data_IF_524807388554
#
_entry.id   IF_524807388554
#
_cell.length_a   1.000
_cell.length_b   1.000
_cell.length_c   1.000
_cell.angle_alpha   90.00
_cell.angle_beta   90.00
_cell.angle_gamma   90.00
#
_symmetry.space_group_name_H-M   'P 1'
#
loop_
_entity.id
_entity.type
_entity.pdbx_description
1 polymer ?
#
# COMPACT_ATOMS: atom_id res chain seq x y z
N UNK A 1 -14.34 16.44 14.75
CA UNK A 1 -13.57 17.01 13.71
C UNK A 1 -14.50 18.17 13.42
N UNK A 2 -13.71 19.72 13.61
CA UNK A 2 -14.14 20.68 12.87
C UNK A 2 -14.23 20.67 11.40
N UNK A 3 -14.79 20.73 10.20
CA UNK A 3 -14.74 20.89 9.55
C UNK A 3 -13.65 22.23 8.67
N UNK A 4 -12.58 22.16 7.85
CA UNK A 4 -12.14 23.21 7.08
C UNK A 4 -12.85 24.62 6.90
N UNK A 5 -12.98 25.36 6.87
CA UNK A 5 -13.87 26.88 6.63
C UNK A 5 -13.53 28.13 5.74
N UNK A 6 -12.23 27.72 5.03
CA UNK A 6 -11.37 28.71 4.60
C UNK A 6 -10.43 27.82 3.31
N UNK A 7 -10.43 28.21 2.17
CA UNK A 7 -9.39 27.67 1.45
C UNK A 7 -8.32 27.10 1.79
N UNK A 8 -7.68 28.05 2.66
CA UNK A 8 -6.16 28.55 3.33
C UNK A 8 -6.10 26.96 4.12
N UNK A 9 -7.27 26.73 5.13
CA UNK A 9 -7.23 25.65 6.25
C UNK A 9 -7.30 24.32 5.58
N UNK A 10 -8.47 24.62 4.47
CA UNK A 10 -8.65 23.20 3.43
C UNK A 10 -7.07 22.58 2.89
N UNK A 11 -6.49 23.64 2.25
CA UNK A 11 -4.84 23.10 1.33
C UNK A 11 -4.07 23.08 2.75
N UNK A 12 -4.10 23.94 4.06
CA UNK A 12 -3.16 23.33 4.93
C UNK A 12 -3.37 21.89 5.57
N UNK A 13 -4.61 21.18 5.52
CA UNK A 13 -4.61 20.27 5.98
C UNK A 13 -5.20 18.65 5.00
N UNK A 14 -4.60 19.41 3.67
CA UNK A 14 -4.83 18.06 2.79
C UNK A 14 -3.56 17.37 2.89
N UNK A 15 -3.77 16.17 3.56
CA UNK A 15 -2.51 15.70 3.72
C UNK A 15 -2.60 14.11 2.88
N UNK A 16 -2.72 14.83 1.55
CA UNK A 16 -3.45 13.24 0.94
C UNK A 16 -2.44 11.77 -0.09
N UNK A 17 -0.93 11.92 0.14
CA UNK A 17 0.06 10.94 0.92
C UNK A 17 0.01 10.49 1.70
N UNK A 18 -0.47 10.59 2.84
CA UNK A 18 -1.12 9.63 4.05
C UNK A 18 -2.13 9.00 4.22
N UNK A 19 -2.16 7.84 4.54
CA UNK A 19 -2.69 7.07 4.58
C UNK A 19 -4.05 7.25 5.96
N UNK A 20 -5.20 7.00 5.91
CA UNK A 20 -5.94 7.27 7.48
C UNK A 20 -5.86 5.81 8.13
N UNK A 21 -6.24 5.98 9.84
CA UNK A 21 -5.68 5.12 10.32
C UNK A 21 -7.32 4.33 10.13
N UNK A 22 -7.58 3.24 10.84
CA UNK A 22 -8.63 2.60 10.92
C UNK A 22 -9.96 3.19 11.48
N UNK A 23 -9.34 3.93 12.88
CA UNK A 23 -11.09 5.12 13.14
C UNK A 23 -10.56 6.23 12.81
N UNK A 24 -10.09 6.73 11.45
CA UNK A 24 -9.95 7.88 11.40
C UNK A 24 -11.82 8.51 11.01
N UNK A 25 -11.94 9.89 11.45
CA UNK A 25 -13.40 10.22 11.55
C UNK A 25 -13.69 10.69 9.71
N UNK A 26 -12.24 10.90 9.06
CA UNK A 26 -12.35 11.07 7.27
C UNK A 26 -12.42 10.14 6.40
N UNK A 27 -12.73 9.09 7.35
CA UNK A 27 -12.64 7.28 6.34
C UNK A 27 -14.13 7.55 5.57
N UNK A 28 -14.18 6.65 4.48
CA UNK A 28 -15.33 7.17 3.72
C UNK A 28 -15.15 5.33 3.49
N UNK A 29 -16.62 4.42 3.24
CA UNK A 29 -16.55 3.18 3.46
C UNK A 29 -17.06 3.41 1.35
N UNK A 30 -15.53 2.86 0.65
CA UNK A 30 -15.85 2.20 -0.71
C UNK A 30 -16.41 1.63 -1.14
N UNK A 31 -16.52 0.17 -0.95
CA UNK A 31 -16.79 -1.01 -1.28
C UNK A 31 -17.34 -0.95 -2.16
N UNK A 32 -18.89 -0.48 -2.07
CA UNK A 32 -19.82 -0.37 -2.87
C UNK A 32 -19.47 -0.14 -4.61
N UNK A 33 -18.88 1.18 -4.49
CA UNK A 33 -18.40 2.26 -5.74
C UNK A 33 -17.13 1.50 -6.26
N UNK A 34 -16.47 0.95 -5.27
CA UNK A 34 -15.16 -0.06 -6.30
C UNK A 34 -15.99 -1.67 -6.76
N UNK A 35 -17.20 -1.82 -6.36
CA UNK A 35 -17.39 -3.29 -6.51
C UNK A 35 -16.47 -4.22 -5.74
N UNK A 36 -15.94 -4.16 -4.83
CA UNK A 36 -15.19 -4.57 -3.76
C UNK A 36 -15.70 -5.01 -2.58
N UNK A 37 -17.40 -5.22 -2.34
CA UNK A 37 -17.50 -5.66 -1.29
C UNK A 37 -16.82 -7.49 -0.82
N UNK A 38 -16.82 -8.15 -1.08
CA UNK A 38 -15.77 -9.68 -1.59
C UNK A 38 -14.76 -9.20 -1.15
N UNK A 39 -14.21 -8.28 -1.26
CA UNK A 39 -12.79 -8.05 -1.23
C UNK A 39 -11.99 -8.88 0.14
N UNK A 40 -12.30 -8.23 1.16
CA UNK A 40 -12.45 -8.91 2.57
C UNK A 40 -12.36 -10.44 2.40
N UNK A 41 -13.78 -10.45 2.59
CA UNK A 41 -14.40 -12.20 2.25
C UNK A 41 -13.58 -13.25 1.66
N UNK A 42 -12.88 -12.44 0.17
CA UNK A 42 -11.57 -13.46 -0.47
C UNK A 42 -10.41 -13.45 0.48
N UNK A 43 -9.62 -12.04 0.87
CA UNK A 43 -8.57 -12.21 1.73
C UNK A 43 -8.89 -13.43 2.75
N UNK A 44 -10.20 -12.84 3.54
CA UNK A 44 -10.23 -13.83 4.85
C UNK A 44 -9.96 -15.17 4.38
N UNK A 45 -10.66 -16.00 2.99
CA UNK A 45 -10.75 -17.47 3.19
C UNK A 45 -9.45 -17.69 2.30
N UNK A 46 -8.55 -16.58 1.79
CA UNK A 46 -6.79 -17.10 1.45
C UNK A 46 -6.13 -17.53 2.76
N UNK A 47 -6.67 -16.51 4.55
CA UNK A 47 -5.84 -16.86 5.30
C UNK A 47 -6.80 -18.40 6.09
N UNK A 48 -7.94 -18.80 5.93
CA UNK A 48 -8.21 -19.89 6.37
C UNK A 48 -9.57 -19.32 7.41
N UNK A 49 -9.85 -18.12 7.14
CA UNK A 49 -11.10 -17.31 7.88
C UNK A 49 -12.13 -17.55 7.51
N UNK A 50 -13.00 -18.20 8.19
CA UNK A 50 -14.88 -17.76 7.62
C UNK A 50 -15.34 -17.06 8.73
N UNK A 51 -15.35 -15.36 8.26
CA UNK A 51 -15.94 -14.99 9.55
C UNK A 51 -17.72 -14.95 9.53
N UNK A 52 -18.31 -15.51 8.55
CA UNK A 52 -19.53 -15.88 8.59
C UNK A 52 -20.06 -17.13 9.24
N UNK A 53 -19.28 -18.33 9.43
CA UNK A 53 -19.20 -19.35 10.23
C UNK A 53 -18.70 -19.16 11.68
N UNK A 54 -17.69 -18.42 11.88
CA UNK A 54 -16.62 -18.42 12.90
C UNK A 54 -15.77 -19.57 12.49
N UNK A 55 -15.04 -19.81 11.95
CA UNK A 55 -14.24 -21.31 11.44
C UNK A 55 -12.95 -20.63 11.06
N UNK A 56 -12.28 -21.20 11.52
CA UNK A 56 -10.66 -21.05 11.36
C UNK A 56 -9.58 -22.23 10.63
N UNK A 57 -9.55 -22.27 10.02
CA UNK A 57 -8.52 -23.47 9.14
C UNK A 57 -7.28 -22.79 8.61
N UNK A 58 -6.56 -22.23 9.18
CA UNK A 58 -5.76 -22.02 8.76
C UNK A 58 -4.20 -22.70 7.98
N UNK A 59 -3.72 -21.85 6.40
CA UNK A 59 -2.27 -22.92 6.25
C UNK A 59 -1.94 -22.77 7.12
N UNK A 60 -0.33 -23.38 6.92
CA UNK A 60 0.79 -23.39 7.45
C UNK A 60 1.78 -21.72 7.45
N UNK A 61 1.33 -21.52 6.23
CA UNK A 61 1.65 -19.98 5.89
C UNK A 61 0.81 -19.41 4.69
N UNK A 62 0.93 -18.19 4.24
CA UNK A 62 -0.16 -17.67 3.37
C UNK A 62 0.23 -16.14 3.06
N UNK A 63 0.87 -15.78 1.79
CA UNK A 63 1.35 -14.66 1.28
C UNK A 63 0.51 -14.66 0.54
N UNK A 64 0.18 -12.97 0.65
CA UNK A 64 -0.77 -12.39 -0.31
C UNK A 64 0.18 -11.29 -1.18
N UNK A 65 -0.04 -11.01 -2.42
CA UNK A 65 0.55 -9.27 -3.16
C UNK A 65 -1.12 -8.84 -3.05
N UNK A 66 -1.39 -7.80 -2.12
CA UNK A 66 -2.33 -6.76 -2.28
C UNK A 66 -2.31 -5.36 -3.49
N UNK A 67 -2.60 -5.65 -4.85
CA UNK A 67 -2.56 -4.32 -5.63
C UNK A 67 -3.35 -3.54 -5.92
N UNK A 68 -3.22 -2.90 -6.65
CA UNK A 68 -3.90 -1.79 -6.88
C UNK A 68 -3.32 -0.31 -7.30
N UNK A 69 -3.86 0.92 -7.73
CA UNK A 69 -3.09 1.73 -8.29
C UNK A 69 -2.55 2.67 -6.85
N UNK A 70 -1.10 3.38 -7.71
CA UNK A 70 -0.68 4.14 -6.20
C UNK A 70 -1.30 5.44 -5.99
N UNK A 71 -2.16 5.29 -4.11
CA UNK A 71 -2.68 6.50 -4.26
C UNK A 71 -4.36 5.86 -4.52
N UNK A 72 -4.65 4.66 -4.92
CA UNK A 72 -6.50 4.13 -4.54
C UNK A 72 -6.61 4.64 -3.42
N UNK A 73 -6.18 4.21 -2.09
CA UNK A 73 -6.45 4.15 -1.08
C UNK A 73 -6.07 2.73 -0.09
N UNK A 74 -5.49 2.00 -0.84
CA UNK A 74 -4.95 0.94 -0.51
C UNK A 74 -4.65 0.33 0.94
N UNK A 75 -3.62 0.89 1.36
CA UNK A 75 -3.20 1.25 3.07
C UNK A 75 -4.45 1.48 3.54
N UNK A 76 -5.26 2.40 3.45
CA UNK A 76 -6.86 2.77 4.59
C UNK A 76 -7.35 1.78 4.01
N UNK A 77 -7.82 1.19 3.05
CA UNK A 77 -8.37 -0.08 3.44
C UNK A 77 -7.88 -1.70 3.67
N UNK A 78 -6.55 -1.51 3.70
CA UNK A 78 -5.66 -2.55 4.09
C UNK A 78 -5.63 -2.48 5.96
N UNK A 79 -5.75 -1.18 6.39
CA UNK A 79 -5.82 -0.86 7.62
C UNK A 79 -7.37 -1.68 8.38
N UNK A 80 -8.11 -0.97 7.59
CA UNK A 80 -9.95 -1.28 7.90
C UNK A 80 -9.77 -3.05 7.82
N UNK A 81 -9.19 -3.60 7.19
CA UNK A 81 -9.25 -5.04 6.87
C UNK A 81 -8.34 -5.93 8.12
N UNK A 82 -7.30 -5.19 8.46
CA UNK A 82 -6.67 -5.65 9.71
C UNK A 82 -7.12 -5.49 10.86
N UNK A 83 -8.02 -4.05 11.12
CA UNK A 83 -9.07 -4.20 11.88
C UNK A 83 -9.78 -5.32 11.94
N UNK A 84 -11.14 -5.83 11.45
CA UNK A 84 -11.87 -6.53 11.28
C UNK A 84 -11.16 -8.30 10.93
N UNK A 85 -9.68 -8.20 10.64
CA UNK A 85 -9.29 -9.37 11.07
C UNK A 85 -8.86 -9.71 13.29
N UNK A 86 -7.91 -8.70 13.23
CA UNK A 86 -7.74 -8.87 14.93
C UNK A 86 -9.30 -8.86 15.68
N UNK A 87 -10.50 -8.13 15.11
CA UNK A 87 -11.90 -8.22 16.01
C UNK A 87 -12.35 -9.54 16.09
N UNK A 88 -12.09 -10.21 14.66
CA UNK A 88 -11.91 -11.90 14.51
C UNK A 88 -11.65 -12.84 15.50
N UNK A 89 -10.68 -12.14 16.32
CA UNK A 89 -9.84 -13.21 17.49
C UNK A 89 -8.54 -13.86 16.77
N UNK A 90 -9.14 -14.05 15.71
CA UNK A 90 -8.16 -15.63 15.04
C UNK A 90 -6.95 -15.15 14.23
N UNK A 91 -6.43 -13.75 14.35
CA UNK A 91 -5.44 -13.30 13.42
C UNK A 91 -5.21 -12.03 14.81
N UNK A 92 -3.18 -12.02 15.09
CA UNK A 92 -2.59 -11.19 15.42
C UNK A 92 -1.98 -10.03 14.71
N UNK A 93 -2.61 -8.80 14.40
CA UNK A 93 -2.41 -8.33 13.30
C UNK A 93 -1.08 -7.57 13.39
N UNK A 94 -0.10 -7.35 12.97
CA UNK A 94 1.28 -6.55 12.75
C UNK A 94 1.38 -5.61 11.55
N UNK A 95 1.55 -4.46 11.59
CA UNK A 95 1.69 -3.31 10.82
C UNK A 95 3.03 -3.07 10.34
N UNK A 96 3.56 -3.50 8.83
CA UNK A 96 5.06 -2.53 8.93
C UNK A 96 4.99 -1.75 7.72
N UNK A 97 5.40 -0.14 7.93
CA UNK A 97 5.15 0.82 7.23
C UNK A 97 6.63 0.55 6.53
N UNK A 98 7.10 -0.04 5.40
CA UNK A 98 8.30 -0.07 4.54
C UNK A 98 8.97 1.23 4.73
N UNK A 99 7.94 2.62 3.95
CA UNK A 99 8.80 3.73 3.98
C UNK A 99 9.47 4.28 5.11
N UNK A 100 8.91 4.58 6.52
CA UNK A 100 9.07 4.55 7.75
C UNK A 100 10.15 4.05 8.29
N UNK A 101 9.98 2.97 7.98
CA UNK A 101 11.44 1.88 8.52
C UNK A 101 12.33 1.31 7.49
N UNK A 102 12.32 1.57 6.56
CA UNK A 102 13.47 1.09 5.54
C UNK A 102 13.93 2.26 4.62
N UNK A 103 14.70 2.11 3.84
CA UNK A 103 15.41 2.61 2.49
C UNK A 103 14.60 2.34 1.42
N UNK A 104 13.81 3.22 1.06
CA UNK A 104 12.80 2.52 -0.29
C UNK A 104 13.87 2.62 -2.14
N UNK A 105 15.01 3.22 -2.04
CA UNK A 105 15.75 3.59 -3.22
C UNK A 105 16.78 2.13 -3.19
N UNK A 106 16.41 1.13 -1.93
CA UNK A 106 17.70 0.20 -1.99
C UNK A 106 17.42 -0.57 -1.06
N UNK A 107 16.03 -1.22 -1.09
CA UNK A 107 15.53 -2.20 -0.75
C UNK A 107 15.55 -3.33 -0.50
N UNK A 108 16.05 -4.98 0.60
CA UNK A 108 16.48 -5.56 0.40
C UNK A 108 15.33 -6.64 1.26
N UNK A 109 14.98 -7.73 0.77
CA UNK A 109 14.53 -8.68 1.52
C UNK A 109 14.87 -8.82 3.04
N UNK A 110 16.04 -9.16 3.39
CA UNK A 110 16.56 -9.18 4.80
C UNK A 110 16.01 -8.21 5.55
N UNK A 111 15.59 -6.59 4.83
CA UNK A 111 15.58 -5.62 5.96
C UNK A 111 13.96 -5.60 6.10
N UNK A 112 13.11 -6.13 5.03
CA UNK A 112 12.08 -6.84 5.55
C UNK A 112 11.74 -7.55 6.33
N UNK A 113 12.53 -8.84 6.81
CA UNK A 113 12.35 -9.71 7.56
C UNK A 113 12.93 -9.18 8.87
N UNK A 114 13.84 -8.09 9.31
CA UNK A 114 14.02 -7.35 10.30
C UNK A 114 13.35 -6.29 10.92
N UNK A 115 12.80 -5.95 9.37
CA UNK A 115 11.26 -4.94 9.90
C UNK A 115 10.46 -5.34 10.60
N UNK A 116 9.59 -6.24 10.52
CA UNK A 116 8.65 -7.39 10.80
C UNK A 116 9.35 -7.85 12.03
N UNK A 117 10.34 -8.61 12.21
CA UNK A 117 10.59 -9.23 13.96
C UNK A 117 10.33 -7.49 14.71
N UNK A 118 10.98 -6.61 14.11
CA UNK A 118 10.87 -5.54 14.72
C UNK A 118 9.49 -5.26 15.59
N UNK A 119 9.17 -4.88 14.48
CA UNK A 119 7.32 -4.56 14.79
C UNK A 119 6.41 -5.50 15.44
N UNK A 120 6.65 -6.41 15.36
CA UNK A 120 6.28 -7.87 15.85
C UNK A 120 6.43 -7.40 17.55
N UNK A 121 7.81 -7.30 17.81
CA UNK A 121 7.92 -7.62 19.05
C UNK A 121 8.43 -6.26 19.98
N UNK A 122 8.12 -4.64 19.12
CA UNK A 122 7.29 -3.78 19.55
C UNK A 122 5.83 -4.17 19.83
N UNK A 123 5.06 -4.55 19.03
CA UNK A 123 3.58 -4.84 19.40
C UNK A 123 3.46 -5.77 20.62
N UNK A 124 4.03 -7.08 20.66
CA UNK A 124 4.41 -7.70 21.69
C UNK A 124 4.41 -6.95 23.22
N UNK A 125 5.42 -6.44 23.16
CA UNK A 125 5.73 -5.20 23.86
C UNK A 125 4.70 -4.31 24.55
N UNK A 126 4.12 -3.70 23.70
CA UNK A 126 3.13 -2.72 23.96
C UNK A 126 1.88 -3.43 24.39
N UNK A 127 1.12 -4.53 24.37
CA UNK A 127 0.31 -5.00 24.89
C UNK A 127 0.94 -6.28 25.76
N UNK A 128 1.90 -6.07 26.33
CA UNK A 128 2.29 -6.19 27.63
C UNK A 128 2.81 -7.92 27.64
N UNK A 129 2.96 -8.59 26.55
CA UNK A 129 3.40 -10.11 26.30
C UNK A 129 4.62 -10.77 26.73
N UNK A 130 4.72 -11.17 27.62
CA UNK A 130 6.07 -11.64 28.62
C UNK A 130 6.14 -13.24 28.03
N UNK A 131 7.10 -13.22 26.73
CA UNK A 131 8.21 -14.22 26.61
C UNK A 131 9.32 -14.96 27.24
N UNK A 132 8.73 -16.43 27.44
CA UNK A 132 10.36 -17.28 27.76
C UNK A 132 11.56 -16.60 26.99
N UNK A 133 12.67 -16.56 27.91
CA UNK A 133 14.18 -16.35 27.48
C UNK A 133 14.39 -18.01 26.53
N UNK A 134 14.31 -18.56 27.07
CA UNK A 134 14.75 -19.96 26.27
C UNK A 134 14.07 -19.77 24.86
N UNK A 135 12.97 -19.08 24.63
CA UNK A 135 12.34 -18.68 22.98
C UNK A 135 13.25 -17.62 22.41
N UNK A 136 13.52 -16.66 22.94
CA UNK A 136 14.03 -15.33 22.66
C UNK A 136 16.01 -16.02 22.19
N UNK A 137 16.31 -17.12 22.99
CA UNK A 137 17.91 -17.49 22.99
C UNK A 137 17.90 -17.85 21.67
N UNK A 138 17.57 -18.34 20.94
CA UNK A 138 18.56 -18.72 19.70
C UNK A 138 18.07 -17.30 18.54
N UNK A 139 17.67 -16.65 18.59
CA UNK A 139 17.52 -15.48 18.24
C UNK A 139 19.08 -14.21 19.11
N UNK A 140 19.14 -14.55 20.07
CA UNK A 140 20.13 -13.52 20.66
C UNK A 140 21.58 -14.19 20.57
N UNK A 141 21.62 -15.43 20.60
CA UNK A 141 22.77 -16.31 20.09
C UNK A 141 23.30 -15.96 18.94
N UNK A 142 22.27 -16.02 18.29
CA UNK A 142 22.30 -15.56 16.25
C UNK A 142 22.95 -13.90 16.20
N UNK A 143 22.26 -13.43 16.59
CA UNK A 143 22.48 -11.96 16.62
C UNK A 143 23.95 -11.69 17.63
N UNK A 144 24.00 -12.18 18.67
CA UNK A 144 25.57 -12.04 19.33
C UNK A 144 26.92 -12.87 17.99
N UNK A 145 26.26 -13.96 17.75
CA UNK A 145 27.70 -14.23 16.54
C UNK A 145 27.61 -13.40 15.81
N UNK A 146 26.64 -12.72 14.88
CA UNK A 146 27.16 -11.37 13.88
C UNK A 146 27.48 -10.71 14.50
N UNK A 147 27.26 -10.45 15.50
CA UNK A 147 28.23 -9.24 16.27
C UNK A 147 29.73 -9.09 16.69
N UNK A 148 30.25 -10.22 16.87
CA UNK A 148 31.52 -10.93 17.05
C UNK A 148 32.12 -11.28 15.89
N UNK A 149 31.66 -11.57 14.75
CA UNK A 149 32.55 -11.93 13.66
C UNK A 149 32.80 -11.09 12.55
N UNK A 150 31.87 -9.82 13.11
CA UNK A 150 32.11 -8.49 12.03
C UNK A 150 32.62 -7.22 13.13
N UNK A 151 33.23 -6.61 13.28
CA UNK A 151 34.18 -5.34 13.75
C UNK A 151 33.63 -4.01 13.70
N UNK A 152 32.95 -3.61 13.86
CA UNK A 152 31.98 -2.10 13.75
C UNK A 152 31.44 -1.16 15.09
N UNK A 153 31.14 0.07 14.96
CA UNK A 153 30.71 1.33 16.14
C UNK A 153 29.16 0.28 16.74
N UNK A 154 28.84 0.24 15.32
CA UNK A 154 27.23 -0.24 15.77
C UNK A 154 27.24 -1.87 16.25
N UNK A 155 28.21 -2.57 16.22
CA UNK A 155 28.22 -3.79 16.99
C UNK A 155 28.91 -3.44 18.48
N UNK A 156 29.78 -2.56 18.95
CA UNK A 156 29.98 -2.62 19.87
C UNK A 156 28.73 -2.12 20.46
N UNK A 157 27.90 -1.05 20.49
CA UNK A 157 26.37 -0.86 20.82
C UNK A 157 25.67 -2.04 20.94
N UNK A 158 25.42 -3.03 19.78
CA UNK A 158 24.48 -4.05 19.84
C UNK A 158 24.91 -4.64 21.00
N UNK A 159 26.55 -4.88 21.15
CA UNK A 159 27.02 -6.06 22.34
C UNK A 159 26.79 -5.68 23.63
N UNK A 160 26.66 -4.45 23.72
CA UNK A 160 26.40 -3.40 24.80
C UNK A 160 25.04 -4.13 25.43
N UNK A 161 24.11 -4.11 24.35
CA UNK A 161 22.35 -4.15 24.93
C UNK A 161 22.28 -6.06 24.95
N UNK A 162 23.14 -6.58 24.39
CA UNK A 162 22.83 -8.05 24.64
C UNK A 162 23.52 -8.90 25.68
N UNK A 163 24.53 -8.43 26.23
CA UNK A 163 24.74 -7.99 27.59
C UNK A 163 23.84 -7.88 29.10
N UNK A 164 22.73 -7.35 28.57
CA UNK A 164 22.16 -7.02 29.52
C UNK A 164 21.23 -8.10 29.37
N UNK A 165 20.79 -9.22 28.83
CA UNK A 165 20.39 -10.39 29.37
C UNK A 165 19.59 -10.70 27.93
N UNK A 166 18.50 -11.45 27.92
CA UNK A 166 17.77 -12.50 27.18
C UNK A 166 16.20 -11.68 27.46
N UNK A 167 15.46 -10.86 26.92
CA UNK A 167 14.21 -10.26 27.18
C UNK A 167 14.38 -9.78 25.52
N UNK A 168 12.75 -9.11 25.75
CA UNK A 168 11.76 -9.47 24.82
C UNK A 168 11.88 -7.53 24.32
N UNK A 169 12.49 -7.06 25.31
CA UNK A 169 13.07 -5.70 25.17
C UNK A 169 14.57 -5.76 24.92
N UNK A 170 15.42 -6.17 24.93
CA UNK A 170 16.68 -6.02 24.94
C UNK A 170 16.54 -6.71 23.16
N UNK A 171 15.89 -7.92 22.53
CA UNK A 171 16.09 -7.80 21.21
C UNK A 171 15.24 -6.80 20.49
N UNK A 172 13.89 -6.45 21.13
CA UNK A 172 13.31 -4.96 20.51
C UNK A 172 14.98 -3.92 20.29
N UNK A 173 15.45 -3.35 20.90
CA UNK A 173 16.30 -2.74 20.59
C UNK A 173 17.45 -3.16 19.88
N UNK A 174 18.05 -4.18 19.85
CA UNK A 174 18.98 -4.71 18.53
C UNK A 174 18.27 -4.79 17.20
N UNK A 175 17.11 -5.44 16.96
CA UNK A 175 16.37 -4.74 16.13
C UNK A 175 16.37 -3.52 15.61
N UNK A 176 15.93 -2.62 16.67
CA UNK A 176 15.62 -0.99 16.37
C UNK A 176 17.26 -0.03 15.84
N UNK A 177 17.95 -0.68 16.41
CA UNK A 177 19.02 -0.65 15.77
C UNK A 177 19.70 -1.17 14.39
N UNK A 178 19.77 -2.14 14.58
CA UNK A 178 20.34 -2.51 13.33
C UNK A 178 18.92 -1.82 11.60
N UNK A 179 17.76 -1.98 12.34
CA UNK A 179 16.70 -1.41 11.39
C UNK A 179 16.92 -0.08 10.97
N UNK A 180 17.59 1.03 12.04
CA UNK A 180 18.06 2.42 11.85
C UNK A 180 19.11 2.49 10.90
N UNK A 181 20.17 1.63 11.04
CA UNK A 181 21.31 1.57 10.22
C UNK A 181 21.33 1.46 9.16
N UNK A 182 19.66 0.68 8.40
CA UNK A 182 19.33 0.02 6.99
C UNK A 182 18.88 1.09 6.72
N UNK A 183 18.15 2.31 7.40
CA UNK A 183 17.44 3.54 6.97
C UNK A 183 18.41 4.62 6.24
N UNK A 184 19.36 4.58 7.77
CA UNK A 184 20.62 5.94 7.21
C UNK A 184 21.56 6.00 6.45
N UNK A 185 21.63 5.16 5.27
CA UNK A 185 22.88 4.53 4.00
C UNK A 185 23.90 4.79 4.50
N UNK A 186 24.67 4.66 5.79
CA UNK A 186 26.24 4.74 6.52
C UNK A 186 27.06 3.16 5.73
N UNK A 187 28.29 3.60 5.61
CA UNK A 187 29.25 2.44 5.36
C UNK A 187 28.69 0.80 6.09
N UNK A 188 28.55 0.86 6.96
CA UNK A 188 28.60 -0.46 7.61
C UNK A 188 27.50 -1.00 6.87
N UNK A 189 26.17 -0.57 6.66
CA UNK A 189 25.02 -0.89 6.19
C UNK A 189 25.40 -2.05 5.15
N UNK A 190 26.62 -2.48 4.50
CA UNK A 190 26.88 -3.16 3.00
C UNK A 190 27.09 -4.50 3.92
N UNK A 191 27.63 -3.90 4.93
CA UNK A 191 28.54 -5.51 5.73
C UNK A 191 27.04 -6.46 6.36
N UNK A 192 26.33 -5.19 7.04
CA UNK A 192 25.35 -5.90 8.11
C UNK A 192 24.37 -6.68 7.04
N UNK A 193 23.86 -5.75 5.96
CA UNK A 193 23.40 -6.59 5.13
C UNK A 193 23.79 -7.81 4.31
N UNK A 194 25.06 -7.90 4.23
CA UNK A 194 26.11 -8.81 3.58
C UNK A 194 25.71 -10.27 4.39
N UNK A 195 25.71 -10.03 5.87
CA UNK A 195 25.93 -10.91 7.18
C UNK A 195 25.03 -11.56 7.03
N UNK A 196 23.78 -10.60 7.05
CA UNK A 196 22.38 -10.76 7.37
C UNK A 196 22.17 -11.32 5.92
N UNK A 197 22.11 -11.51 4.61
CA UNK A 197 21.86 -12.11 3.66
C UNK A 197 22.70 -13.73 3.45
N UNK A 198 23.82 -13.82 3.80
CA UNK A 198 24.47 -14.95 3.84
C UNK A 198 24.06 -16.13 5.08
N UNK A 199 23.09 -15.15 6.15
CA UNK A 199 22.78 -16.27 7.07
C UNK A 199 21.41 -15.81 7.31
N UNK A 200 20.83 -16.08 6.33
CA UNK A 200 19.46 -15.58 6.10
C UNK A 200 18.51 -16.96 6.17
N UNK A 201 18.93 -17.71 5.82
CA UNK A 201 18.07 -19.21 5.79
C UNK A 201 18.29 -19.21 7.55
N UNK A 202 19.64 -19.48 8.48
CA UNK A 202 19.37 -19.55 10.30
C UNK A 202 18.76 -18.62 10.67
N UNK A 203 18.79 -17.22 10.10
CA UNK A 203 17.83 -15.97 10.77
C UNK A 203 16.24 -16.84 10.30
N UNK A 204 15.80 -17.12 8.93
CA UNK A 204 14.59 -17.34 8.78
C UNK A 204 13.98 -18.01 10.45
N UNK A 205 15.13 -19.48 9.83
CA UNK A 205 14.10 -20.48 11.15
C UNK A 205 14.15 -20.26 12.31
N UNK A 206 15.01 -19.12 12.72
CA UNK A 206 14.66 -18.89 14.45
C UNK A 206 13.45 -17.83 14.33
N UNK A 207 13.09 -17.09 13.38
CA UNK A 207 12.31 -16.32 13.16
C UNK A 207 10.77 -17.20 13.08
N UNK A 208 10.78 -17.96 12.39
CA UNK A 208 9.99 -19.11 12.15
C UNK A 208 9.66 -19.81 13.14
N UNK A 209 10.57 -20.26 14.23
CA UNK A 209 10.73 -20.64 15.36
C UNK A 209 9.67 -20.11 16.35
N UNK A 210 10.35 -18.73 16.81
CA UNK A 210 9.66 -17.68 17.66
C UNK A 210 8.20 -17.54 17.05
N UNK A 211 8.08 -17.46 16.16
CA UNK A 211 6.17 -17.11 15.61
C UNK A 211 5.65 -18.22 15.89
N UNK A 212 5.91 -19.82 15.75
CA UNK A 212 4.85 -20.72 16.10
C UNK A 212 5.44 -20.79 17.50
N UNK A 213 6.06 -20.37 18.84
CA UNK A 213 5.94 -20.58 19.63
C UNK A 213 4.97 -18.94 20.48
N UNK A 214 5.04 -17.89 20.17
CA UNK A 214 4.25 -16.85 19.87
C UNK A 214 2.45 -17.68 19.82
N UNK A 215 2.24 -18.09 19.08
CA UNK A 215 1.33 -17.96 17.91
C UNK A 215 0.54 -19.07 19.16
N UNK A 216 1.18 -20.08 19.77
CA UNK A 216 0.95 -20.95 20.78
C UNK A 216 0.67 -20.23 22.04
N UNK A 217 1.09 -18.97 22.37
CA UNK A 217 0.90 -18.55 23.92
C UNK A 217 -0.30 -17.79 23.41
N UNK A 218 -0.17 -16.72 22.47
CA UNK A 218 -1.27 -15.99 22.25
C UNK A 218 -2.73 -16.91 22.06
N UNK A 219 -2.32 -18.30 21.11
CA UNK A 219 -3.69 -19.31 21.04
C UNK A 219 -4.22 -19.77 22.78
N UNK A 220 -3.32 -19.89 23.31
CA UNK A 220 -3.83 -20.27 24.87
C UNK A 220 -4.21 -19.10 25.75
N UNK A 221 -3.62 -17.92 25.83
CA UNK A 221 -4.26 -16.59 26.18
C UNK A 221 -5.47 -16.31 25.74
N UNK A 222 -5.83 -16.42 24.53
CA UNK A 222 -7.18 -15.82 23.93
C UNK A 222 -8.28 -17.09 23.88
N UNK A 223 -8.08 -18.68 24.47
CA UNK A 223 -8.75 -19.75 24.26
C UNK A 223 -9.24 -20.46 22.86
N UNK A 224 -8.60 -19.47 21.59
CA UNK A 224 -8.97 -20.10 20.74
C UNK A 224 -7.57 -19.60 19.77
N UNK A 225 -7.71 -20.72 18.65
CA UNK A 225 -6.12 -20.24 17.93
C UNK A 225 -6.14 -19.31 16.85
N UNK A 226 -5.07 -18.84 17.60
CA UNK A 226 -4.86 -17.90 17.08
C UNK A 226 -3.61 -17.89 16.13
N UNK A 227 -3.02 -16.93 14.89
CA UNK A 227 -1.84 -16.85 13.86
C UNK A 227 -0.86 -15.32 14.05
N UNK A 228 -0.21 -14.90 13.72
CA UNK A 228 0.47 -13.65 13.43
C UNK A 228 0.23 -13.40 12.09
N UNK A 229 -0.49 -11.90 11.78
CA UNK A 229 -0.28 -11.85 10.03
C UNK A 229 0.65 -10.52 10.14
N UNK A 230 1.17 -10.27 9.34
CA UNK A 230 1.73 -9.23 9.32
C UNK A 230 1.42 -8.12 7.55
N UNK A 231 1.10 -6.54 7.64
CA UNK A 231 0.79 -5.80 6.81
C UNK A 231 2.14 -5.49 6.46
N UNK A 232 2.52 -5.69 5.03
CA UNK A 232 3.92 -5.03 4.14
C UNK A 232 3.07 -3.89 3.94
N UNK A 233 3.20 -2.54 4.24
CA UNK A 233 2.63 -1.78 3.23
C UNK A 233 3.84 -0.58 3.00
N UNK A 234 4.00 0.17 1.71
CA UNK A 234 4.66 0.83 0.95
C UNK A 234 5.82 0.22 0.04
N UNK A 235 5.51 -1.30 -0.02
CA UNK A 235 6.20 -2.16 -1.13
C UNK A 235 5.75 -1.56 -2.26
N UNK A 236 4.83 -1.36 -2.83
CA UNK A 236 3.86 -0.87 -4.06
C UNK A 236 4.86 0.57 -4.71
N UNK A 237 5.40 1.47 -3.69
CA UNK A 237 6.50 2.80 -3.73
C UNK A 237 7.57 2.54 -4.45
N UNK A 238 8.26 1.12 -4.25
CA UNK A 238 9.53 0.41 -5.02
C UNK A 238 9.76 1.11 -5.82
N UNK A 239 11.00 1.46 -6.96
CA UNK A 239 11.28 1.99 -7.99
C UNK A 239 12.17 1.13 -8.84
N UNK A 240 12.19 0.96 -10.04
CA UNK A 240 12.99 0.45 -10.92
C UNK A 240 13.14 -1.09 -10.74
N UNK A 241 14.55 -1.23 -10.84
CA UNK A 241 15.06 -2.72 -10.13
C UNK A 241 14.93 -2.97 -8.96
N UNK A 242 15.26 -2.30 -8.15
CA UNK A 242 14.59 -2.93 -6.48
C UNK A 242 12.93 -3.37 -6.59
N UNK A 243 12.19 -3.40 -7.44
CA UNK A 243 10.68 -3.59 -7.28
C UNK A 243 10.82 -5.24 -7.98
N UNK A 244 11.77 -5.46 -8.99
CA UNK A 244 11.80 -6.78 -9.91
C UNK A 244 12.92 -7.41 -8.82
N UNK A 245 13.70 -7.17 -8.05
CA UNK A 245 14.44 -7.49 -7.04
C UNK A 245 13.19 -8.09 -5.77
N UNK A 246 12.96 -7.51 -5.09
CA UNK A 246 11.86 -7.34 -4.26
C UNK A 246 11.07 -8.92 -4.30
N UNK A 247 10.03 -8.67 -5.76
CA UNK A 247 8.99 -9.31 -5.79
C UNK A 247 9.41 -10.54 -6.63
N UNK A 248 10.24 -10.42 -7.35
CA UNK A 248 10.59 -11.83 -8.63
C UNK A 248 11.64 -12.34 -8.37
N UNK A 249 12.97 -11.95 -7.87
CA UNK A 249 14.49 -12.16 -7.72
C UNK A 249 14.44 -13.22 -5.94
N UNK A 250 14.01 -12.20 -5.06
CA UNK A 250 14.12 -12.70 -3.66
C UNK A 250 12.45 -13.29 -3.42
N UNK A 251 11.30 -14.07 -4.31
CA UNK A 251 10.19 -14.14 -3.63
C UNK A 251 10.43 -15.76 -3.03
N UNK A 252 11.35 -16.40 -3.35
CA UNK A 252 11.56 -17.77 -1.91
C UNK A 252 11.80 -17.48 -1.09
N UNK A 253 12.93 -16.08 -0.70
CA UNK A 253 12.95 -15.56 0.70
C UNK A 253 11.95 -15.23 1.29
N UNK A 254 10.86 -14.31 0.56
CA UNK A 254 9.52 -13.72 1.09
C UNK A 254 9.23 -15.29 1.56
N UNK A 255 8.38 -15.88 0.91
CA UNK A 255 7.82 -17.47 0.92
C UNK A 255 8.68 -18.34 2.20
N UNK A 256 9.48 -17.84 2.30
CA UNK A 256 10.31 -18.70 3.41
C UNK A 256 10.11 -18.28 4.92
N UNK A 257 9.18 -17.39 5.47
CA UNK A 257 8.38 -17.05 6.18
C UNK A 257 6.91 -18.00 6.54
N UNK A 258 6.83 -18.67 8.09
CA UNK A 258 5.43 -19.51 8.23
C UNK A 258 4.73 -18.50 8.68
N UNK A 259 4.48 -17.29 8.28
CA UNK A 259 3.57 -16.46 8.67
C UNK A 259 2.34 -15.85 7.39
N UNK A 260 1.17 -15.48 7.67
CA UNK A 260 0.28 -14.60 6.94
C UNK A 260 0.84 -13.77 6.59
N UNK A 261 1.10 -13.00 5.28
CA UNK A 261 1.56 -11.58 5.13
C UNK A 261 1.13 -11.35 3.91
N UNK A 262 0.83 -9.93 4.42
CA UNK A 262 0.08 -9.31 3.07
C UNK A 262 0.90 -8.26 2.60
N UNK A 263 1.56 -8.27 1.18
CA UNK A 263 2.05 -7.32 0.44
C UNK A 263 1.18 -6.49 -0.05
N UNK A 264 1.83 -4.88 0.06
CA UNK A 264 1.18 -3.78 -1.62
C UNK A 264 2.29 -4.07 -2.48
N UNK A 265 1.71 -4.13 -3.24
CA UNK A 265 2.40 -4.87 -5.34
C UNK A 265 2.33 -4.24 -5.51
N UNK A 266 3.03 -2.98 -6.63
CA UNK A 266 2.63 -2.35 -7.79
C UNK A 266 1.94 -2.82 -8.88
N UNK A 267 0.71 -2.29 -8.75
CA UNK A 267 0.00 -2.99 -9.78
C UNK A 267 0.20 -3.42 -11.05
N UNK A 268 1.38 -2.55 -11.92
CA UNK A 268 1.91 -3.03 -13.25
C UNK A 268 2.44 -4.52 -13.09
N UNK A 269 2.59 -5.16 -12.12
CA UNK A 269 3.54 -6.51 -11.63
C UNK A 269 2.59 -7.22 -12.44
N UNK A 270 1.52 -7.29 -11.75
CA UNK A 270 0.28 -8.51 -12.10
C UNK A 270 0.41 -8.13 -13.70
N UNK A 271 0.95 -7.61 -14.62
CA UNK A 271 0.62 -7.12 -15.52
C UNK A 271 1.49 -7.73 -16.45
N UNK A 272 3.09 -8.08 -15.65
CA UNK A 272 4.11 -8.55 -16.83
C UNK A 272 3.98 -9.48 -16.83
N UNK A 273 3.43 -10.71 -16.11
CA UNK A 273 3.55 -12.48 -16.24
C UNK A 273 4.72 -13.28 -15.16
N UNK A 274 5.49 -12.03 -14.86
CA UNK A 274 6.66 -12.51 -14.18
C UNK A 274 6.47 -13.29 -12.66
N UNK A 275 5.06 -13.06 -12.15
CA UNK A 275 4.55 -13.95 -10.95
C UNK A 275 3.50 -15.07 -10.90
N UNK A 276 3.26 -15.35 -12.10
CA UNK A 276 2.01 -16.30 -11.86
C UNK A 276 2.45 -17.43 -11.25
N UNK A 277 1.76 -17.90 -10.32
CA UNK A 277 1.67 -19.10 -10.22
C UNK A 277 2.68 -18.85 -8.39
N UNK A 278 3.38 -17.93 -7.98
CA UNK A 278 3.96 -17.58 -6.90
C UNK A 278 3.57 -17.49 -6.08
N UNK A 279 2.45 -16.47 -6.11
CA UNK A 279 1.79 -15.72 -4.35
C UNK A 279 0.65 -15.67 -5.51
N UNK A 280 -0.48 -15.68 -3.87
CA UNK A 280 -1.81 -15.38 -3.75
C UNK A 280 -1.88 -14.05 -4.24
N UNK A 281 -2.84 -13.60 -5.16
CA UNK A 281 -3.22 -12.27 -5.22
C UNK A 281 -4.88 -11.70 -4.61
N UNK A 282 -4.73 -10.94 -4.51
CA UNK A 282 -5.64 -9.71 -4.52
C UNK A 282 -5.59 -8.16 -5.22
N UNK A 283 -6.57 -7.61 -5.90
CA UNK A 283 -6.88 -6.35 -6.21
C UNK A 283 -7.37 -5.48 -5.68
N UNK A 284 -7.44 -4.49 -5.54
CA UNK A 284 -8.22 -3.22 -5.02
C UNK A 284 -8.65 -2.21 -6.45
N UNK A 285 -9.85 -2.68 -6.89
CA UNK A 285 -9.89 -1.66 -8.10
C UNK A 285 -10.31 -0.53 -8.15
N UNK A 286 -10.23 0.35 -8.69
CA UNK A 286 -10.65 1.97 -8.33
C UNK A 286 -12.37 1.94 -8.32
N UNK A 287 -12.35 3.18 -7.65
CA UNK A 287 -13.66 3.76 -7.35
C UNK A 287 -14.26 3.75 -8.89
N UNK A 288 -15.65 3.13 -9.37
CA UNK A 288 -16.17 3.71 -10.56
C UNK A 288 -17.23 4.56 -10.70
N UNK A 289 -16.84 5.42 -11.64
CA UNK A 289 -18.54 6.89 -11.85
C UNK A 289 -19.09 6.49 -12.68
N UNK A 290 -18.38 5.37 -13.91
CA UNK A 290 -19.73 5.59 -15.13
C UNK A 290 -19.44 3.39 -15.11
N UNK A 291 -20.51 2.95 -15.58
CA UNK A 291 -20.62 1.44 -15.91
C UNK A 291 -19.69 1.30 -17.08
N UNK A 292 -19.23 0.40 -17.86
CA UNK A 292 -18.97 0.06 -19.36
C UNK A 292 -19.66 0.58 -20.24
N UNK A 293 -20.95 0.43 -20.25
CA UNK A 293 -21.89 0.76 -21.15
C UNK A 293 -21.55 2.36 -20.91
N UNK A 294 -21.14 2.79 -19.81
CA UNK A 294 -20.94 4.68 -20.17
C UNK A 294 -22.51 4.69 -19.13
N UNK A 295 -23.36 3.87 -18.22
CA UNK A 295 -24.06 4.64 -17.37
C UNK A 295 -23.41 5.04 -16.15
N UNK A 296 -24.25 6.20 -15.53
CA UNK A 296 -23.60 6.42 -14.50
C UNK A 296 -23.88 5.91 -12.93
N UNK A 297 -22.35 5.61 -12.13
CA UNK A 297 -22.30 4.64 -11.06
C UNK A 297 -22.77 6.01 -10.11
N UNK A 298 -23.71 5.49 -9.65
CA UNK A 298 -24.13 6.61 -8.22
C UNK A 298 -23.61 6.22 -7.29
N UNK A 299 -22.93 4.82 -6.75
CA UNK A 299 -22.05 4.71 -5.90
C UNK A 299 -20.93 4.73 -5.74
N UNK A 300 -20.36 5.39 -7.05
CA UNK A 300 -19.48 6.45 -6.94
C UNK A 300 -19.12 7.75 -6.75
N UNK A 301 -20.54 8.30 -7.23
CA UNK A 301 -20.50 9.21 -7.13
C UNK A 301 -21.10 9.89 -5.89
N UNK A 302 -21.55 8.95 -5.27
CA UNK A 302 -22.07 9.27 -3.74
C UNK A 302 -20.58 9.40 -2.76
N UNK A 303 -19.84 8.18 -2.91
CA UNK A 303 -18.72 8.00 -2.24
C UNK A 303 -17.65 9.11 -2.05
N UNK A 304 -17.66 10.02 -3.37
CA UNK A 304 -16.72 10.72 -3.74
C UNK A 304 -16.84 11.93 -3.25
N UNK A 305 -18.54 12.34 -3.45
CA UNK A 305 -19.17 13.56 -2.71
C UNK A 305 -19.00 13.02 -1.26
N UNK A 306 -19.25 12.10 -0.03
CA UNK A 306 -18.73 12.24 1.05
C UNK A 306 -17.54 12.46 1.39
N UNK A 307 -16.41 11.34 0.34
CA UNK A 307 -14.99 12.20 0.30
C UNK A 307 -14.66 13.69 0.61
N UNK A 308 -15.17 14.44 -0.55
CA UNK A 308 -14.97 15.65 -0.37
C UNK A 308 -15.65 16.32 0.82
N UNK A 309 -16.92 15.94 1.26
CA UNK A 309 -17.54 17.01 2.40
C UNK A 309 -17.21 16.93 4.14
N UNK A 310 -15.82 15.29 3.61
CA UNK A 310 -15.23 15.36 5.16
C UNK A 310 -13.79 16.11 4.72
N UNK A 311 -13.79 16.53 3.85
CA UNK A 311 -12.25 17.29 3.42
C UNK A 311 -12.86 19.41 4.12
N UNK A 312 -13.57 19.22 3.56
CA UNK A 312 -13.85 20.59 2.46
C UNK A 312 -15.12 21.35 3.04
N UNK A 313 -15.96 22.24 3.75
CA UNK A 313 -17.29 22.68 3.79
C UNK A 313 -17.38 23.02 2.06
N UNK A 314 -18.63 22.33 1.77
CA UNK A 314 -19.08 22.13 0.32
C UNK A 314 -19.33 23.55 0.23
N UNK A 315 -19.80 24.55 1.27
CA UNK A 315 -20.05 25.72 0.54
C UNK A 315 -19.24 27.29 0.71
N UNK A 316 -18.07 26.49 0.36
CA UNK A 316 -16.78 26.90 -0.80
C UNK A 316 -16.97 26.82 -1.92
N UNK A 317 -17.51 25.95 -2.75
CA UNK A 317 -17.80 26.25 -3.84
C UNK A 317 -18.96 26.83 -4.36
N UNK A 318 -18.77 27.95 -5.28
CA UNK A 318 -19.35 28.80 -5.53
C UNK A 318 -20.83 28.02 -6.37
N UNK A 319 -20.93 27.10 -6.94
CA UNK A 319 -22.47 26.15 -7.18
C UNK A 319 -22.05 24.59 -7.03
N UNK A 320 -22.81 24.09 -6.39
CA UNK A 320 -22.80 22.97 -6.38
C UNK A 320 -22.06 21.85 -7.70
N UNK A 321 -22.97 22.52 -8.29
CA UNK A 321 -22.63 21.23 -9.80
C UNK A 321 -20.85 21.38 -9.95
N UNK A 322 -19.81 22.31 -9.19
CA UNK A 322 -18.53 22.13 -9.46
C UNK A 322 -17.90 21.28 -8.44
N UNK A 323 -19.03 20.76 -7.77
CA UNK A 323 -18.60 19.51 -6.78
C UNK A 323 -18.32 18.01 -7.58
N UNK A 324 -19.57 17.63 -8.41
CA UNK A 324 -19.45 16.83 -9.62
C UNK A 324 -18.80 16.92 -10.93
N UNK A 325 -18.49 18.50 -11.59
CA UNK A 325 -17.33 18.67 -12.00
C UNK A 325 -15.95 18.06 -11.54
N UNK A 326 -15.64 18.67 -10.45
CA UNK A 326 -13.96 17.87 -9.81
C UNK A 326 -14.05 16.60 -9.60
N UNK A 327 -15.64 15.97 -9.45
CA UNK A 327 -15.48 14.61 -9.25
C UNK A 327 -15.29 13.99 -10.67
N UNK A 328 -15.84 14.39 -11.88
CA UNK A 328 -15.55 13.81 -13.01
C UNK A 328 -14.29 13.95 -13.75
N UNK A 329 -13.48 15.11 -13.04
CA UNK A 329 -11.95 15.29 -13.29
C UNK A 329 -10.86 14.08 -12.66
N UNK A 330 -11.05 13.38 -11.38
CA UNK A 330 -10.48 12.75 -10.88
C UNK A 330 -10.36 11.12 -11.16
N UNK A 331 -11.38 10.93 -12.10
CA UNK A 331 -10.89 9.18 -12.75
C UNK A 331 -11.50 8.18 -11.19
N UNK A 332 -12.01 8.55 -10.33
CA UNK A 332 -12.43 8.17 -9.13
C UNK A 332 -11.35 7.64 -8.60
N UNK A 333 -10.20 8.20 -8.49
CA UNK A 333 -8.93 7.84 -7.58
C UNK A 333 -8.71 9.16 -6.77
N UNK A 334 -8.95 8.71 -5.49
CA UNK A 334 -9.18 9.58 -4.38
C UNK A 334 -7.78 10.52 -4.03
N UNK A 335 -6.53 10.17 -4.14
CA UNK A 335 -5.62 11.16 -3.98
C UNK A 335 -5.57 11.81 -5.38
N UNK A 336 -5.91 11.87 -6.42
CA UNK A 336 -6.58 12.98 -7.75
C UNK A 336 -7.13 13.41 -7.20
N UNK A 337 -8.31 13.29 -6.52
CA UNK A 337 -9.31 14.33 -6.18
C UNK A 337 -8.74 15.15 -5.09
N UNK A 338 -8.24 14.73 -4.11
CA UNK A 338 -7.49 15.77 -3.19
C UNK A 338 -6.45 16.59 -3.83
N UNK A 339 -6.09 16.24 -4.81
CA UNK A 339 -4.83 16.75 -5.29
C UNK A 339 -5.36 17.58 -6.24
N UNK A 340 -7.01 17.46 -6.97
CA UNK A 340 -7.54 19.07 -7.53
C UNK A 340 -7.80 19.28 -6.35
N UNK A 341 -8.82 19.14 -5.66
CA UNK A 341 -9.07 19.78 -4.27
C UNK A 341 -8.14 21.03 -4.14
N UNK A 342 -6.61 20.47 -3.75
CA UNK A 342 -5.73 21.54 -3.08
C UNK A 342 -5.12 22.32 -4.15
N UNK A 343 -5.16 22.04 -5.48
CA UNK A 343 -4.56 23.00 -6.48
C UNK A 343 -5.83 23.77 -6.88
N UNK A 344 -7.00 23.90 -6.77
CA UNK A 344 -8.67 24.51 -6.73
C UNK A 344 -7.85 25.60 -4.99
N UNK A 345 -7.56 25.21 -4.11
CA UNK A 345 -7.22 26.51 -3.47
C UNK A 345 -5.63 26.97 -2.63
N UNK A 346 -5.07 25.94 -4.16
CA UNK A 346 -4.27 27.43 -4.10
C UNK A 346 -3.82 27.98 -5.54
N UNK A 347 -5.11 28.02 -6.24
CA UNK A 347 -5.04 29.11 -7.62
C UNK A 347 -6.13 29.65 -7.03
N UNK A 348 -6.56 29.40 -6.27
CA UNK A 348 -8.11 30.27 -5.80
C UNK A 348 -7.63 31.90 -5.33
N UNK A 349 -7.85 33.04 -5.75
CA UNK A 349 -7.29 34.67 -5.39
C UNK A 349 -8.56 34.93 -4.50
N UNK A 350 -9.90 34.02 -4.59
CA UNK A 350 -11.20 34.71 -3.57
C UNK A 350 -11.03 33.89 -2.72
N UNK A 351 -12.47 33.79 -1.93
CA UNK A 351 -12.55 32.72 -0.76
C UNK A 351 -13.69 31.55 -1.29
N UNK A 352 -14.29 31.60 -2.73
CA UNK A 352 -14.92 30.43 -3.16
C UNK A 352 -13.80 29.54 -4.70
N UNK A 353 -14.03 28.26 -5.09
CA UNK A 353 -13.80 27.98 -5.51
C UNK A 353 -15.22 27.83 -6.78
N UNK A 354 -14.14 28.91 -8.01
CA UNK A 354 -15.79 28.66 -9.23
C UNK A 354 -15.06 27.92 -10.34
N UNK A 355 -15.84 27.92 -11.18
CA UNK A 355 -15.26 27.88 -12.58
C UNK A 355 -13.98 27.99 -12.84
N UNK A 356 -13.51 29.09 -13.44
CA UNK A 356 -12.83 29.74 -13.67
C UNK A 356 -11.35 28.75 -12.68
N UNK A 357 -11.30 28.56 -11.39
CA UNK A 357 -10.09 28.39 -10.50
C UNK A 357 -10.52 26.73 -10.89
N UNK A 358 -11.26 26.15 -11.19
CA UNK A 358 -11.45 24.80 -11.35
C UNK A 358 -10.40 24.28 -13.09
N UNK A 359 -11.22 24.79 -13.56
CA UNK A 359 -10.38 24.69 -15.23
C UNK A 359 -8.58 25.30 -14.82
N UNK A 360 -8.67 26.07 -14.12
CA UNK A 360 -7.01 26.11 -13.98
C UNK A 360 -6.33 24.66 -13.15
N UNK A 361 -7.23 24.47 -12.13
CA UNK A 361 -6.74 23.44 -10.91
C UNK A 361 -6.55 22.03 -12.30
N UNK A 362 -7.44 21.77 -12.96
CA UNK A 362 -7.75 20.52 -14.52
C UNK A 362 -6.40 20.89 -14.76
N UNK A 363 -6.46 22.15 -15.37
CA UNK A 363 -4.75 22.69 -16.37
C UNK A 363 -3.65 22.14 -15.93
N UNK A 364 -3.64 22.59 -14.59
CA UNK A 364 -1.76 22.11 -13.96
C UNK A 364 -1.44 20.56 -13.53
N UNK A 365 -3.08 20.20 -13.51
CA UNK A 365 -2.63 18.47 -13.12
C UNK A 365 -2.73 18.07 -14.73
N UNK A 366 -3.17 18.50 -16.08
CA UNK A 366 -3.28 18.01 -16.56
C UNK A 366 -1.81 17.82 -17.79
N UNK A 367 -0.92 19.47 -17.19
CA UNK A 367 0.43 19.73 -17.57
C UNK A 367 1.56 18.78 -16.88
N UNK A 368 0.94 18.26 -15.69
CA UNK A 368 2.16 17.39 -15.06
C UNK A 368 1.81 16.00 -16.00
N UNK A 369 1.19 15.63 -16.39
CA UNK A 369 0.47 14.33 -17.57
C UNK A 369 1.65 14.54 -18.88
N UNK A 370 0.97 15.92 -19.45
CA UNK A 370 1.83 16.23 -20.47
C UNK A 370 3.52 16.10 -20.72
N UNK A 371 4.37 16.12 -19.19
CA UNK A 371 5.17 16.68 -19.42
C UNK A 371 5.98 15.05 -19.45
N UNK A 372 5.47 13.95 -19.34
CA UNK A 372 6.04 12.21 -19.98
C UNK A 372 5.33 11.74 -20.83
N UNK A 373 3.58 12.18 -21.47
CA UNK A 373 3.53 11.39 -22.27
C UNK A 373 4.10 11.69 -23.60
N UNK A 374 4.13 10.59 -24.57
CA UNK A 374 4.16 10.61 -25.77
C UNK A 374 3.16 10.33 -26.89
N UNK A 375 3.73 11.04 -28.16
CA UNK A 375 2.84 10.82 -28.88
C UNK A 375 2.05 9.55 -29.24
N UNK A 376 3.01 8.80 -29.01
CA UNK A 376 2.73 6.86 -28.86
C UNK A 376 1.49 6.56 -27.72
N UNK A 377 1.89 6.85 -26.56
CA UNK A 377 0.92 7.16 -25.45
C UNK A 377 0.27 7.59 -25.54
N UNK A 378 -0.52 8.78 -26.50
CA UNK A 378 -2.08 9.19 -26.78
C UNK A 378 -2.34 8.48 -27.39
N UNK A 379 -1.70 7.65 -28.86
CA UNK A 379 -2.55 6.78 -29.39
C UNK A 379 -3.21 5.60 -28.78
N UNK A 380 -2.37 5.18 -27.77
CA UNK A 380 -2.78 3.83 -27.29
C UNK A 380 -4.22 4.50 -26.27
N UNK A 381 -3.86 5.47 -25.76
CA UNK A 381 -4.80 6.01 -25.19
C UNK A 381 -6.21 5.74 -25.63
N UNK A 382 -6.35 6.92 -26.71
CA UNK A 382 -7.34 6.90 -27.62
C UNK A 382 -8.00 6.04 -27.93
N UNK A 383 -6.94 4.48 -28.18
CA UNK A 383 -7.67 3.38 -28.66
C UNK A 383 -8.04 2.68 -28.01
N UNK A 384 -7.41 2.77 -26.89
CA UNK A 384 -8.33 1.82 -25.07
C UNK A 384 -9.74 2.46 -24.98
N UNK A 385 -9.67 3.40 -25.16
CA UNK A 385 -11.04 4.34 -24.56
C UNK A 385 -12.26 4.12 -25.48
N UNK A 386 -11.74 3.72 -27.14
CA UNK A 386 -12.78 3.50 -28.06
C UNK A 386 -13.11 2.31 -28.49
N UNK A 387 -11.77 1.31 -27.86
CA UNK A 387 -11.98 -0.08 -28.06
C UNK A 387 -12.72 -0.94 -27.10
N UNK A 388 -14.06 -2.08 -26.85
CA UNK A 388 -14.24 -2.45 -25.97
C UNK A 388 -13.79 -3.76 -25.29
N UNK A 389 -12.42 -3.99 -26.33
CA UNK A 389 -11.56 -5.22 -26.58
C UNK A 389 -10.28 -5.24 -25.64
N UNK A 390 -9.87 -5.92 -25.05
CA UNK A 390 -8.89 -5.91 -24.59
C UNK A 390 -7.81 -6.79 -24.81
N UNK A 391 -7.11 -6.42 -25.66
CA UNK A 391 -6.09 -7.02 -27.19
C UNK A 391 -4.59 -7.55 -26.28
N UNK A 392 -4.66 -7.66 -24.85
CA UNK A 392 -3.28 -7.74 -24.02
C UNK A 392 -2.65 -6.76 -23.55
N UNK A 393 -1.42 -7.39 -22.48
CA UNK A 393 -0.67 -6.25 -21.65
C UNK A 393 0.61 -5.74 -22.74
N UNK A 394 1.02 -4.72 -23.04
CA UNK A 394 2.28 -4.30 -23.51
C UNK A 394 3.06 -3.73 -22.39
N UNK A 395 4.59 -3.01 -22.76
CA UNK A 395 5.32 -2.43 -21.81
C UNK A 395 4.88 -1.10 -21.59
N UNK A 396 4.10 -0.63 -22.66
CA UNK A 396 3.45 0.54 -22.78
C UNK A 396 2.32 0.86 -21.63
N UNK A 397 1.64 -0.07 -21.96
CA UNK A 397 0.42 -0.16 -20.82
C UNK A 397 0.38 -0.65 -19.70
N UNK A 398 1.58 -1.03 -19.38
CA UNK A 398 2.19 -1.15 -18.26
C UNK A 398 3.04 0.11 -17.33
N UNK A 399 3.09 0.51 -18.12
CA UNK A 399 4.12 2.05 -18.15
C UNK A 399 3.18 2.82 -17.39
N UNK A 400 1.62 3.14 -18.43
CA UNK A 400 0.48 3.82 -18.39
C UNK A 400 -0.33 3.84 -17.21
N UNK A 401 -0.49 2.32 -16.81
CA UNK A 401 -1.17 1.93 -15.73
C UNK A 401 -0.26 2.41 -14.38
N UNK A 402 1.17 2.21 -14.55
CA UNK A 402 2.14 2.74 -13.09
C UNK A 402 2.18 4.17 -13.36
N UNK A 403 1.81 5.16 -13.79
CA UNK A 403 2.07 6.59 -14.00
C UNK A 403 0.42 7.22 -13.98
N UNK A 404 -0.49 6.59 -13.70
CA UNK A 404 -1.62 6.85 -13.50
C UNK A 404 -2.35 7.72 -14.55
N UNK A 405 -1.78 7.46 -15.91
CA UNK A 405 -2.38 8.09 -17.19
C UNK A 405 -3.27 7.05 -18.25
N UNK A 406 -3.66 5.58 -17.07
CA UNK A 406 -4.35 4.71 -17.82
C UNK A 406 -5.00 4.29 -16.08
N UNK A 407 -6.56 4.16 -16.13
CA UNK A 407 -6.58 3.78 -14.93
C UNK A 407 -8.06 2.51 -14.90
N UNK A 408 -7.35 1.27 -13.99
CA UNK A 408 -8.29 0.23 -14.26
C UNK A 408 -9.37 0.21 -12.99
N UNK A 409 -10.71 -0.18 -13.53
CA UNK A 409 -11.93 -0.87 -13.08
C UNK A 409 -11.82 -2.10 -13.33
N UNK A 410 -12.73 -2.71 -11.34
CA UNK A 410 -13.43 -4.02 -11.78
C UNK A 410 -12.16 -4.53 -11.00
N UNK A 411 -12.25 -6.12 -11.51
CA UNK A 411 -11.25 -6.83 -11.63
C UNK A 411 -10.24 -6.76 -12.65
N UNK A 412 -9.81 -5.67 -13.39
CA UNK A 412 -9.04 -5.67 -14.20
C UNK A 412 -9.77 -5.46 -15.50
N UNK A 413 -11.08 -5.97 -15.69
CA UNK A 413 -11.91 -5.99 -17.07
C UNK A 413 -12.05 -5.02 -18.20
N UNK A 414 -12.00 -3.96 -16.84
CA UNK A 414 -12.12 -2.38 -18.08
C UNK A 414 -11.05 -1.54 -17.55
N UNK A 415 -10.45 -0.47 -18.55
CA UNK A 415 -10.07 0.77 -18.48
C UNK A 415 -9.94 1.53 -19.07
N UNK A 416 -9.74 3.24 -18.24
CA UNK A 416 -9.82 3.98 -19.14
C UNK A 416 -8.59 5.13 -18.83
N UNK A 417 -8.77 5.99 -20.08
CA UNK A 417 -7.21 6.92 -19.84
C UNK A 417 -8.02 7.63 -19.02
N UNK A 418 -6.85 8.27 -17.66
CA UNK A 418 -7.80 9.53 -16.79
C UNK A 418 -7.87 10.85 -17.63
N UNK A 419 -9.25 11.27 -16.90
CA UNK A 419 -10.16 12.46 -17.26
C UNK A 419 -9.49 13.66 -17.86
N UNK A 420 -8.21 14.03 -16.50
CA UNK A 420 -7.22 15.47 -17.06
C UNK A 420 -6.40 14.82 -17.99
N UNK A 421 -6.31 13.80 -18.72
CA UNK A 421 -5.07 13.12 -19.97
C UNK A 421 -5.85 13.46 -21.19
N UNK A 422 -7.50 13.34 -20.99
CA UNK A 422 -8.81 13.19 -21.94
C UNK A 422 -8.55 14.97 -23.01
N UNK A 423 -8.50 15.81 -21.97
CA UNK A 423 -8.22 17.23 -21.73
C UNK A 423 -6.99 17.93 -22.65
N UNK A 424 -6.32 16.62 -23.19
CA UNK A 424 -4.70 17.36 -23.63
C UNK A 424 -4.91 17.22 -25.08
N UNK A 425 -4.48 17.97 -25.89
CA UNK A 425 -4.19 18.18 -27.56
C UNK A 425 -3.27 17.11 -27.54
N UNK A 426 -2.97 16.69 -27.59
CA UNK A 426 -2.21 15.25 -28.17
C UNK A 426 -3.01 13.95 -27.87
N UNK A 427 -3.89 14.00 -26.70
CA UNK A 427 -5.08 13.36 -26.81
C UNK A 427 -6.04 13.19 -27.79
N UNK A 428 -6.11 14.32 -28.33
CA UNK A 428 -7.68 14.51 -29.09
C UNK A 428 -7.15 14.53 -30.56
N UNK A 429 -5.47 15.24 -30.93
CA UNK A 429 -4.98 14.59 -32.19
C UNK A 429 -5.29 13.18 -32.00
N UNK A 430 -4.76 12.13 -31.32
CA UNK A 430 -4.96 10.48 -31.71
C UNK A 430 -6.26 10.22 -32.00
N UNK A 431 -7.27 10.73 -30.79
CA UNK A 431 -8.76 10.41 -31.14
C UNK A 431 -9.41 10.89 -32.81
N UNK A 432 -9.07 12.08 -32.79
CA UNK A 432 -8.96 12.53 -34.48
C UNK A 432 -8.76 11.49 -35.85
N UNK A 433 -7.57 11.27 -35.24
CA UNK A 433 -7.47 10.52 -36.13
C UNK A 433 -7.60 8.74 -36.54
N UNK A 434 -8.31 8.40 -35.06
CA UNK A 434 -8.78 7.06 -35.43
C UNK A 434 -10.21 7.19 -35.93
N UNK A 435 -10.98 8.70 -35.68
CA UNK A 435 -12.03 8.84 -36.32
C UNK A 435 -12.20 8.47 -37.91
N UNK A 436 -10.82 9.05 -38.23
CA UNK A 436 -10.97 9.05 -39.91
C UNK A 436 -10.44 7.93 -40.42
N UNK A 437 -11.72 7.58 -41.36
CA UNK A 437 -11.69 5.76 -41.85
C UNK A 437 -10.29 5.49 -42.98
#
# INVERSE_FOLDING_TARGET
MTLPTSLLEVLQSLHYEDALSADDPRYVDTREARGSQHTLSRLTRKLGCDFKQHKFLPPASAHVLFFGHVGSGKTTELRQYARALADSGFIYGVEVDVLSRLDRNNLQYSEVLLAMAEALVERLSADGCVVPAATLQPLHDWFNRVVHECESTLNHEIKGELSAGISLGVIAKVLAKITASAKTGASYKEQWRQEVRNRFTTLAEHFNTLLRELETQLSGARGQRTRIAFVIDGTDKLRGDDTEQFFIHDAEQLLAIDAFVIYTAPLHLKYSGKLVGKLQDLVLPMIKLHERDGARCEAGWTALRELLARRIDLALFAEPALIDDLIGYCGGHPRELLRLLGLCCEVADDELIDRAVLDAAVKLLAADYRRFLSPDDYTILAQLDTTPQHDGNTEAIQQLLYKLALLEYNDGSWRRSHPVVRTLEGYHRAQQALAQP
#
